data_IF_041007268299
#
_entry.id   IF_041007268299
#
_cell.length_a   1.000
_cell.length_b   1.000
_cell.length_c   1.000
_cell.angle_alpha   90.00
_cell.angle_beta   90.00
_cell.angle_gamma   90.00
#
_symmetry.space_group_name_H-M   'P 1'
#
loop_
_entity.id
_entity.type
_entity.pdbx_description
1 polymer ?
#
# COMPACT_ATOMS: atom_id res chain seq x y z
N UNK A 1 50.99 -2.84 3.71
CA UNK A 1 50.09 -1.67 3.56
C UNK A 1 50.05 -1.40 1.96
N UNK A 2 49.49 -1.46 1.02
CA UNK A 2 49.46 -1.09 -0.84
C UNK A 2 48.69 0.07 -0.59
N UNK A 3 48.73 1.15 -0.05
CA UNK A 3 48.12 2.09 -1.16
C UNK A 3 47.59 2.56 -2.14
N UNK A 4 46.06 1.69 -1.99
CA UNK A 4 45.56 2.05 -3.74
C UNK A 4 45.20 3.41 -4.18
N UNK A 5 45.38 4.57 -3.60
CA UNK A 5 45.28 5.95 -4.17
C UNK A 5 46.62 6.21 -5.04
N UNK A 6 47.76 4.89 -4.61
CA UNK A 6 49.17 6.08 -5.34
C UNK A 6 48.94 5.23 -6.99
N UNK A 7 48.45 4.19 -6.93
CA UNK A 7 48.45 3.47 -8.54
C UNK A 7 47.01 4.24 -9.34
N UNK A 8 45.99 4.99 -9.00
CA UNK A 8 44.85 5.19 -9.35
C UNK A 8 45.34 6.11 -10.61
N UNK A 9 46.41 7.27 -9.71
CA UNK A 9 46.90 8.48 -10.81
C UNK A 9 47.85 7.90 -11.51
N UNK A 10 48.52 6.97 -11.73
CA UNK A 10 49.77 6.24 -12.41
C UNK A 10 49.30 6.02 -13.35
N UNK A 11 47.78 5.13 -13.32
CA UNK A 11 47.58 4.27 -14.42
C UNK A 11 46.51 5.27 -15.37
N UNK A 12 46.11 6.21 -15.11
CA UNK A 12 45.56 7.56 -15.68
C UNK A 12 46.64 8.37 -16.07
N UNK A 13 48.08 8.20 -15.81
CA UNK A 13 49.39 9.00 -16.04
C UNK A 13 48.76 10.75 -15.55
N UNK A 14 48.73 10.76 -14.56
CA UNK A 14 48.19 12.58 -14.08
C UNK A 14 48.93 12.63 -12.92
N UNK A 15 48.77 13.75 -12.64
CA UNK A 15 49.45 14.08 -11.38
C UNK A 15 48.60 14.19 -10.08
N UNK A 16 48.89 13.64 -8.92
CA UNK A 16 48.07 13.81 -7.56
C UNK A 16 47.40 15.18 -7.27
N UNK A 17 47.66 16.26 -7.71
CA UNK A 17 47.33 17.13 -7.62
C UNK A 17 46.46 17.52 -8.66
N UNK A 18 46.05 16.54 -9.59
CA UNK A 18 45.35 17.14 -10.94
C UNK A 18 43.77 17.26 -10.69
N UNK A 19 43.19 18.33 -11.39
CA UNK A 19 41.62 18.52 -10.82
C UNK A 19 40.40 17.55 -11.34
N UNK A 20 39.89 17.25 -11.14
CA UNK A 20 38.60 16.36 -11.56
C UNK A 20 38.17 16.51 -12.81
N UNK A 21 38.30 18.39 -13.53
CA UNK A 21 38.56 18.26 -15.21
C UNK A 21 39.69 17.37 -15.91
N UNK A 22 40.84 17.72 -15.25
CA UNK A 22 42.30 16.99 -15.89
C UNK A 22 41.91 15.27 -15.66
N UNK A 23 41.20 14.97 -14.75
CA UNK A 23 40.80 13.37 -14.45
C UNK A 23 39.98 12.68 -15.13
N UNK A 24 39.08 13.70 -15.85
CA UNK A 24 37.76 12.78 -16.61
C UNK A 24 38.30 12.99 -17.88
N UNK A 25 39.21 14.23 -18.38
CA UNK A 25 40.20 14.29 -19.39
C UNK A 25 40.51 13.23 -20.01
N UNK A 26 41.84 13.01 -19.17
CA UNK A 26 42.95 11.41 -19.48
C UNK A 26 41.96 10.52 -19.51
N UNK A 27 40.88 10.39 -18.65
CA UNK A 27 40.12 8.98 -18.64
C UNK A 27 39.39 8.72 -19.79
N UNK A 28 38.97 9.91 -20.54
CA UNK A 28 38.34 9.60 -21.93
C UNK A 28 38.97 9.43 -23.00
N UNK A 29 40.22 9.86 -23.52
CA UNK A 29 41.26 10.05 -24.30
C UNK A 29 41.83 8.50 -24.00
N UNK A 30 42.04 7.69 -22.99
CA UNK A 30 42.64 6.56 -22.22
C UNK A 30 41.68 5.99 -22.87
N UNK A 31 40.63 5.82 -22.40
CA UNK A 31 39.14 4.76 -23.16
C UNK A 31 38.60 4.58 -24.42
N UNK A 32 39.27 6.23 -25.26
CA UNK A 32 38.99 5.74 -26.76
C UNK A 32 40.15 4.67 -26.83
N UNK A 33 41.24 4.45 -26.81
CA UNK A 33 42.13 4.27 -27.00
C UNK A 33 42.64 2.60 -27.23
N UNK A 34 42.43 2.39 -25.54
CA UNK A 34 42.28 0.89 -25.04
C UNK A 34 40.69 0.32 -25.33
N UNK A 35 39.53 0.90 -25.77
CA UNK A 35 38.44 0.55 -26.12
C UNK A 35 38.55 -1.20 -26.46
N UNK A 36 37.84 -1.89 -26.31
CA UNK A 36 37.61 -3.43 -27.05
C UNK A 36 37.24 -3.13 -28.27
N UNK A 37 35.83 -2.55 -28.84
CA UNK A 37 36.05 -2.35 -30.35
C UNK A 37 36.92 -1.30 -31.22
N UNK A 38 38.31 -0.99 -30.49
CA UNK A 38 39.63 -1.00 -31.25
C UNK A 38 40.50 -2.10 -31.40
N UNK A 39 40.04 -2.15 -32.45
CA UNK A 39 40.94 -3.75 -33.65
C UNK A 39 42.60 -3.38 -33.14
N UNK A 40 42.89 -2.09 -33.22
CA UNK A 40 44.81 -1.75 -33.04
C UNK A 40 45.48 -1.88 -31.47
N UNK A 41 44.31 -1.00 -30.96
CA UNK A 41 44.70 -1.02 -29.15
C UNK A 41 43.64 -1.39 -28.23
N UNK A 42 42.87 -1.76 -29.01
CA UNK A 42 42.09 -2.44 -27.97
C UNK A 42 42.46 -3.58 -26.70
N UNK A 43 42.46 -3.28 -25.48
CA UNK A 43 42.64 -4.17 -24.30
C UNK A 43 42.33 -3.88 -23.16
N UNK A 44 41.38 -4.65 -23.38
CA UNK A 44 40.47 -5.24 -22.24
C UNK A 44 40.72 -5.00 -20.75
N UNK A 45 41.91 -5.55 -20.23
CA UNK A 45 42.23 -5.92 -19.23
C UNK A 45 42.82 -4.28 -18.74
N UNK A 46 43.50 -3.26 -19.56
CA UNK A 46 44.11 -1.77 -19.35
C UNK A 46 42.40 -1.05 -18.98
N UNK A 47 41.78 -1.31 -19.96
CA UNK A 47 40.67 -0.60 -19.70
C UNK A 47 39.97 -0.91 -18.67
N UNK A 48 40.01 -1.90 -18.23
CA UNK A 48 39.33 -1.95 -16.60
C UNK A 48 39.90 -1.67 -16.01
N UNK A 49 41.52 -1.36 -15.67
CA UNK A 49 42.09 -0.88 -14.98
C UNK A 49 42.22 1.33 -14.83
N UNK A 50 41.71 1.26 -16.53
CA UNK A 50 41.62 3.13 -16.37
C UNK A 50 40.18 3.29 -15.90
N UNK A 51 39.37 2.36 -15.89
CA UNK A 51 37.78 2.71 -15.25
C UNK A 51 37.61 2.76 -14.06
N UNK A 52 38.43 1.76 -13.32
CA UNK A 52 38.47 1.51 -11.40
C UNK A 52 39.38 2.93 -11.41
N UNK A 53 40.68 2.80 -11.83
CA UNK A 53 41.33 4.33 -11.22
C UNK A 53 40.63 5.16 -11.14
N UNK A 54 39.73 5.52 -12.44
CA UNK A 54 38.49 6.44 -12.51
C UNK A 54 37.49 7.04 -11.63
N UNK A 55 37.12 5.56 -11.74
CA UNK A 55 36.12 5.53 -10.09
C UNK A 55 36.42 5.56 -8.90
N UNK A 56 37.93 5.74 -8.53
CA UNK A 56 38.29 5.42 -7.23
C UNK A 56 38.58 7.12 -7.25
N UNK A 57 39.24 7.81 -7.98
CA UNK A 57 39.58 9.32 -8.42
C UNK A 57 38.23 10.04 -7.83
N UNK A 58 37.22 9.72 -8.91
CA UNK A 58 35.90 10.64 -8.75
C UNK A 58 34.90 10.32 -7.65
N UNK A 59 35.04 9.19 -7.05
CA UNK A 59 33.94 8.92 -5.70
C UNK A 59 34.13 10.09 -5.33
N UNK A 60 32.66 10.58 -5.20
CA UNK A 60 32.14 11.95 -3.70
C UNK A 60 32.29 10.55 -2.85
N UNK A 61 32.56 11.01 -0.97
CA UNK A 61 32.74 10.47 -0.02
C UNK A 61 31.66 9.48 0.27
N UNK A 62 30.84 9.19 -0.35
CA UNK A 62 29.92 8.19 -0.56
C UNK A 62 29.84 6.71 -1.44
N UNK A 63 29.51 5.70 -0.69
CA UNK A 63 30.07 4.32 -0.91
C UNK A 63 28.87 3.60 -2.44
N UNK A 64 29.29 2.53 -2.63
CA UNK A 64 29.77 2.25 -4.02
C UNK A 64 28.69 1.12 -4.86
N UNK A 65 28.06 1.81 -6.00
CA UNK A 65 27.31 0.37 -6.70
C UNK A 65 28.55 0.62 -8.34
N UNK A 66 28.91 -0.47 -8.69
CA UNK A 66 29.77 -1.07 -9.51
C UNK A 66 28.89 -1.66 -10.36
N UNK A 67 28.96 -0.84 -11.54
CA UNK A 67 28.08 -1.33 -12.86
C UNK A 67 29.38 -1.55 -13.78
N UNK A 68 28.83 -2.72 -14.07
CA UNK A 68 30.13 -3.67 -15.09
C UNK A 68 29.46 -4.58 -16.10
N UNK A 69 30.23 -3.68 -17.04
CA UNK A 69 29.43 -4.62 -18.82
C UNK A 69 29.96 -6.00 -18.50
N UNK A 70 28.52 -7.23 -18.31
CA UNK A 70 29.10 -8.27 -18.69
C UNK A 70 28.29 -8.79 -19.36
N UNK A 71 28.93 -8.99 -20.64
CA UNK A 71 28.03 -9.88 -21.53
C UNK A 71 28.29 -11.42 -21.40
N UNK A 72 26.94 -11.88 -20.84
CA UNK A 72 27.49 -13.82 -20.34
C UNK A 72 25.47 -13.70 -19.99
N UNK A 73 25.03 -14.78 -20.67
CA UNK A 73 24.10 -14.56 -20.72
C UNK A 73 23.00 -16.14 -20.02
N UNK A 74 24.08 -16.64 -18.79
CA UNK A 74 23.63 -17.70 -17.95
C UNK A 74 23.66 -16.86 -16.64
N UNK A 75 22.55 -17.79 -15.73
CA UNK A 75 22.21 -17.21 -14.27
C UNK A 75 21.65 -15.98 -13.86
N UNK A 76 20.60 -15.63 -14.53
CA UNK A 76 19.03 -15.32 -13.21
C UNK A 76 19.10 -16.33 -11.93
N UNK A 77 19.83 -16.20 -10.58
CA UNK A 77 19.50 -15.95 -9.61
C UNK A 77 20.31 -15.14 -8.89
N UNK A 78 19.70 -13.71 -9.24
CA UNK A 78 20.51 -12.19 -8.79
C UNK A 78 19.48 -12.29 -7.89
N UNK A 79 20.10 -11.29 -6.19
CA UNK A 79 19.46 -11.23 -5.04
C UNK A 79 17.80 -10.07 -5.42
N UNK A 80 17.25 -10.27 -6.25
CA UNK A 80 15.88 -9.04 -6.78
C UNK A 80 15.16 -9.19 -5.50
N UNK A 81 15.13 -9.68 -4.57
CA UNK A 81 14.37 -9.17 -3.25
C UNK A 81 15.14 -8.59 -2.20
N UNK A 82 16.00 -7.16 -2.85
CA UNK A 82 16.05 -6.19 -1.72
C UNK A 82 15.08 -5.24 -1.67
N UNK A 83 14.11 -5.67 -0.96
CA UNK A 83 13.19 -4.89 -0.27
C UNK A 83 13.46 -3.89 0.89
N UNK A 84 14.60 -3.09 0.49
CA UNK A 84 15.51 -2.64 1.88
C UNK A 84 15.69 -1.21 1.57
N UNK A 85 15.73 -0.70 0.08
CA UNK A 85 16.50 0.75 -0.42
C UNK A 85 15.54 0.97 -1.44
N UNK A 86 14.13 1.36 -0.95
CA UNK A 86 13.22 2.09 -1.60
C UNK A 86 13.73 3.88 -1.06
N UNK A 87 14.32 4.22 -2.21
CA UNK A 87 15.04 5.76 -1.97
C UNK A 87 13.74 6.35 -1.45
N UNK A 88 12.61 6.74 -1.39
CA UNK A 88 11.27 7.42 -1.30
C UNK A 88 10.82 7.68 -0.02
N UNK A 89 11.10 6.52 1.06
CA UNK A 89 10.32 5.59 2.37
C UNK A 89 11.58 6.30 3.48
N UNK A 90 12.69 6.98 3.18
CA UNK A 90 13.64 7.97 4.24
C UNK A 90 13.12 8.21 5.15
N UNK A 91 11.82 9.21 4.65
CA UNK A 91 11.20 10.26 5.93
C UNK A 91 10.23 9.82 6.95
N UNK A 92 11.04 9.07 8.00
CA UNK A 92 10.04 8.34 8.71
C UNK A 92 9.06 9.31 9.74
N UNK A 93 9.40 10.30 9.15
CA UNK A 93 8.43 11.75 10.05
C UNK A 93 6.98 11.54 8.97
N UNK A 94 7.15 11.85 7.86
CA UNK A 94 6.33 11.37 6.78
C UNK A 94 5.68 10.89 6.74
N UNK A 95 6.16 9.44 6.94
CA UNK A 95 5.23 7.55 7.32
C UNK A 95 4.38 7.76 8.80
N UNK A 96 5.07 8.39 9.75
CA UNK A 96 4.30 8.27 10.72
C UNK A 96 3.15 9.71 10.90
N UNK A 97 3.36 10.73 10.02
CA UNK A 97 2.18 11.41 9.92
C UNK A 97 1.40 10.51 9.33
N UNK A 98 1.52 10.04 7.81
CA UNK A 98 0.51 9.78 7.00
C UNK A 98 -0.52 8.40 7.38
N UNK A 99 0.33 7.45 8.61
CA UNK A 99 0.03 6.68 9.35
C UNK A 99 -1.32 7.20 10.49
N UNK A 100 -1.13 8.62 10.97
CA UNK A 100 -1.54 8.96 12.52
C UNK A 100 -2.86 9.47 11.44
N UNK A 101 -2.71 9.95 9.98
CA UNK A 101 -4.02 10.47 9.58
C UNK A 101 -4.71 9.28 9.37
N UNK A 102 -4.26 7.96 9.09
CA UNK A 102 -5.00 7.09 8.01
C UNK A 102 -5.88 6.25 9.62
N UNK A 103 -5.49 6.46 10.35
CA UNK A 103 -5.62 5.73 11.81
C UNK A 103 -7.02 6.88 12.52
N UNK A 104 -6.51 8.02 12.59
CA UNK A 104 -7.61 9.15 12.71
C UNK A 104 -9.14 9.24 12.19
N UNK A 105 -8.72 8.93 10.50
CA UNK A 105 -10.08 9.09 9.86
C UNK A 105 -10.78 7.53 10.19
N UNK A 106 -9.86 6.57 10.05
CA UNK A 106 -10.51 5.23 11.34
C UNK A 106 -10.97 5.43 11.81
N UNK A 107 -10.67 5.52 13.27
CA UNK A 107 -11.33 5.87 14.33
C UNK A 107 -12.50 6.94 14.10
N UNK A 108 -12.39 7.94 13.51
CA UNK A 108 -13.96 8.93 13.35
C UNK A 108 -14.81 7.99 12.38
N UNK A 109 -14.30 7.34 11.61
CA UNK A 109 -15.02 6.85 10.77
C UNK A 109 -15.85 5.63 11.65
N UNK A 110 -15.49 4.68 12.47
CA UNK A 110 -15.99 3.52 13.36
C UNK A 110 -16.58 4.09 14.43
N UNK A 111 -16.52 5.27 15.02
CA UNK A 111 -17.84 6.29 15.89
C UNK A 111 -18.80 6.46 14.75
N UNK A 112 -18.91 7.28 13.99
CA UNK A 112 -19.97 7.60 12.93
C UNK A 112 -21.02 6.29 12.70
N UNK A 113 -20.12 4.92 12.32
CA UNK A 113 -20.89 3.62 11.98
C UNK A 113 -21.43 3.09 12.93
N UNK A 114 -20.80 3.03 14.49
CA UNK A 114 -20.78 2.69 15.80
C UNK A 114 -22.71 3.16 16.17
N UNK A 115 -22.87 4.67 15.58
CA UNK A 115 -23.77 5.67 16.36
C UNK A 115 -25.17 5.05 15.71
N UNK A 116 -24.42 4.82 14.15
CA UNK A 116 -25.70 4.52 13.36
C UNK A 116 -26.24 3.21 13.39
N UNK A 117 -25.69 2.21 13.81
CA UNK A 117 -26.35 1.01 13.84
C UNK A 117 -26.84 1.14 15.05
N UNK A 118 -26.02 1.88 16.20
CA UNK A 118 -27.36 1.91 17.23
C UNK A 118 -28.45 2.20 17.23
N UNK A 119 -28.68 3.63 16.77
CA UNK A 119 -30.17 4.54 16.20
C UNK A 119 -30.89 3.64 15.30
N UNK A 120 -30.27 2.27 14.38
CA UNK A 120 -30.98 1.26 13.71
C UNK A 120 -31.90 0.34 14.71
N UNK A 121 -30.77 0.00 15.65
CA UNK A 121 -30.73 -1.17 16.35
C UNK A 121 -32.49 -0.65 17.47
N UNK A 122 -31.89 0.75 17.76
CA UNK A 122 -33.25 1.34 18.58
C UNK A 122 -34.40 1.65 17.83
N UNK A 123 -34.38 1.93 17.03
CA UNK A 123 -35.70 2.00 16.16
C UNK A 123 -36.49 0.59 15.52
N UNK A 124 -35.52 -0.26 15.28
CA UNK A 124 -35.69 -1.92 15.43
C UNK A 124 -36.87 -2.53 16.66
N UNK A 125 -36.09 -1.93 17.77
CA UNK A 125 -36.75 -2.32 19.04
C UNK A 125 -37.96 -1.74 19.20
N UNK A 126 -38.22 -0.58 19.20
CA UNK A 126 -39.43 0.04 19.32
C UNK A 126 -40.14 -0.04 18.49
N UNK A 127 -39.96 -1.04 17.47
CA UNK A 127 -40.95 -1.15 16.08
C UNK A 127 -41.40 -2.75 16.67
N UNK A 128 -40.95 -3.23 17.77
CA UNK A 128 -41.08 -4.67 18.24
C UNK A 128 -41.52 -4.29 19.46
N UNK A 129 -41.44 -3.40 20.45
CA UNK A 129 -42.54 -3.15 21.71
C UNK A 129 -43.83 -2.49 20.99
N UNK A 130 -43.84 -1.79 19.78
CA UNK A 130 -45.28 -1.02 19.55
C UNK A 130 -45.92 -2.02 18.85
N UNK A 131 -45.48 -3.24 18.02
CA UNK A 131 -46.51 -4.12 17.97
C UNK A 131 -46.68 -5.24 18.76
N UNK A 132 -45.93 -5.64 19.71
CA UNK A 132 -46.29 -6.18 20.61
C UNK A 132 -47.45 -5.90 21.63
N UNK A 133 -47.50 -4.30 22.12
CA UNK A 133 -48.63 -3.65 22.64
C UNK A 133 -50.01 -3.27 21.64
N UNK A 134 -50.00 -3.30 20.56
CA UNK A 134 -50.46 -3.44 19.47
C UNK A 134 -51.36 -4.62 19.21
N UNK A 135 -50.54 -5.78 19.15
CA UNK A 135 -51.25 -7.10 19.27
C UNK A 135 -51.86 -7.25 20.62
N UNK A 136 -51.44 -6.98 22.08
CA UNK A 136 -51.99 -7.08 23.23
C UNK A 136 -53.05 -6.51 23.16
N UNK A 137 -53.02 -5.04 22.43
CA UNK A 137 -54.60 -4.70 22.69
C UNK A 137 -55.49 -5.10 22.20
N UNK A 138 -55.44 -5.33 20.51
CA UNK A 138 -56.41 -5.92 19.84
C UNK A 138 -56.70 -7.44 20.21
N UNK A 139 -55.99 -7.91 20.96
CA UNK A 139 -56.61 -9.32 21.75
C UNK A 139 -56.95 -9.22 22.99
N UNK A 140 -57.52 -7.87 23.24
CA UNK A 140 -58.26 -7.19 24.45
C UNK A 140 -60.07 -7.01 23.69
N UNK A 141 -59.21 -6.19 23.24
CA UNK A 141 -60.49 -5.89 21.91
C UNK A 141 -61.41 -6.55 21.46
N UNK A 142 -60.72 -7.53 20.71
CA UNK A 142 -61.34 -9.14 20.41
C UNK A 142 -61.97 -9.80 21.44
N UNK A 143 -61.00 -9.71 22.87
CA UNK A 143 -62.10 -10.58 23.72
C UNK A 143 -63.63 -9.63 24.26
N UNK A 144 -63.35 -8.56 24.04
CA UNK A 144 -64.55 -7.50 24.92
C UNK A 144 -65.68 -6.92 23.63
N UNK A 145 -65.23 -7.14 22.27
CA UNK A 145 -66.27 -6.68 21.38
C UNK A 145 -66.64 -7.92 20.30
N UNK A 146 -65.13 -9.05 20.26
CA UNK A 146 -65.25 -10.28 19.30
C UNK A 146 -66.51 -10.58 19.81
N UNK A 147 -66.78 -11.07 21.15
CA UNK A 147 -68.18 -11.47 20.99
C UNK A 147 -69.12 -11.00 20.29
N UNK A 148 -69.16 -9.87 20.39
CA UNK A 148 -70.96 -9.05 19.70
C UNK A 148 -71.32 -9.47 18.53
N UNK A 149 -70.02 -9.36 17.60
CA UNK A 149 -70.43 -9.78 16.67
C UNK A 149 -70.78 -11.01 16.42
N UNK A 150 -70.48 -12.00 17.01
CA UNK A 150 -70.62 -13.49 17.19
C UNK A 150 -71.88 -13.66 18.00
N UNK A 151 -72.63 -12.86 18.92
CA UNK A 151 -73.36 -12.87 19.59
C UNK A 151 -74.41 -12.64 18.21
N UNK A 152 -74.56 -11.23 17.64
CA UNK A 152 -75.53 -10.66 17.01
C UNK A 152 -75.50 -11.82 15.98
N UNK A 153 -74.60 -12.60 15.09
CA UNK A 153 -75.22 -13.36 13.98
C UNK A 153 -75.85 -14.45 14.80
N UNK A 154 -75.32 -15.01 15.80
CA UNK A 154 -76.31 -16.28 16.39
C UNK A 154 -77.83 -16.09 16.79
N UNK A 155 -78.12 -14.03 17.18
CA UNK A 155 -79.18 -13.97 17.36
C UNK A 155 -79.82 -13.72 16.08
N UNK A 156 -79.61 -13.12 15.10
CA UNK A 156 -80.04 -13.21 14.00
C UNK A 156 -80.81 -14.42 13.28
N UNK A 157 -79.50 -15.39 13.32
CA UNK A 157 -79.95 -16.46 12.88
C UNK A 157 -80.80 -17.28 13.55
N UNK A 158 -80.81 -17.33 14.84
CA UNK A 158 -82.30 -17.58 15.94
C UNK A 158 -83.55 -16.88 15.82
N UNK A 159 -83.56 -15.63 15.29
CA UNK A 159 -85.01 -14.45 14.57
C UNK A 159 -85.05 -15.42 13.56
N UNK A 160 -84.52 -15.64 12.84
CA UNK A 160 -85.08 -16.13 11.46
C UNK A 160 -85.37 -17.64 11.64
N UNK A 161 -84.92 -18.12 12.14
CA UNK A 161 -85.58 -19.49 12.42
C UNK A 161 -86.79 -19.21 13.09
N UNK A 162 -87.11 -18.31 14.26
CA UNK A 162 -88.49 -18.10 15.01
C UNK A 162 -89.37 -17.76 13.78
N UNK A 163 -89.25 -16.62 12.68
CA UNK A 163 -89.86 -16.18 11.84
C UNK A 163 -90.33 -17.26 10.54
N UNK A 164 -89.74 -18.40 10.48
CA UNK A 164 -90.31 -19.17 10.06
C UNK A 164 -90.91 -20.72 10.14
N UNK A 165 -91.34 -20.95 11.75
CA UNK A 165 -92.23 -21.22 12.51
C UNK A 165 -93.73 -20.78 12.96
N UNK A 166 -93.84 -19.53 12.20
CA UNK A 166 -94.94 -18.84 12.43
C UNK A 166 -95.67 -18.65 11.02
#
# INVERSE_FOLDING_TARGET
MFSHNKDSFEILNINRNASNAEIKKKYKELAKIYHPDNTRTGDIQKFQEIVKAYELLMKPKAQPIQYYYAQDPIYYQGKWSSHTNTRFVKNTTFMSLLAGCVLMISTVHFFYFQSSHANLRYAADQHHLRSTIDLKRARTEAKLFGNENGIKRVLNHRLNEFRKQE
#
